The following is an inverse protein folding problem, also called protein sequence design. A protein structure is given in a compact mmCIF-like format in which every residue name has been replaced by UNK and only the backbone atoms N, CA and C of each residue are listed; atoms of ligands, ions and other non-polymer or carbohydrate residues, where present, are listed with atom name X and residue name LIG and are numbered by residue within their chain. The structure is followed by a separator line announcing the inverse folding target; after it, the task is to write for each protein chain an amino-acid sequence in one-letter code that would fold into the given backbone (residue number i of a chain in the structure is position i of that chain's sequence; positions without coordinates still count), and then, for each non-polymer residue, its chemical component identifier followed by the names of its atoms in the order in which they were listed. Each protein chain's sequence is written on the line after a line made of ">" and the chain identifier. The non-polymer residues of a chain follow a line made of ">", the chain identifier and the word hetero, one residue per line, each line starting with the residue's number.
data_IF_804497587159
#
_entry.id   IF_804497587159
#
_cell.length_a   1.000
_cell.length_b   1.000
_cell.length_c   1.000
_cell.angle_alpha   90.00
_cell.angle_beta   90.00
_cell.angle_gamma   90.00
#
_symmetry.space_group_name_H-M   'P 1'
#
loop_
_entity.id
_entity.type
_entity.pdbx_description
1 polymer ?
#
# COMPACT_ATOMS: atom_id res chain seq x y z
N UNK A 1 -42.31 -3.50 -25.01
CA UNK A 1 -41.31 -3.77 -23.46
C UNK A 1 -41.92 -4.76 -22.34
N UNK A 2 -41.11 -6.21 -22.61
CA UNK A 2 -41.61 -7.06 -21.58
C UNK A 2 -40.58 -6.86 -20.53
N UNK A 3 -40.96 -6.59 -18.98
CA UNK A 3 -40.15 -6.85 -17.88
C UNK A 3 -39.48 -7.75 -17.81
N UNK A 4 -37.94 -7.81 -17.28
CA UNK A 4 -37.31 -9.07 -16.96
C UNK A 4 -38.01 -9.52 -16.03
N UNK A 5 -37.91 -10.86 -16.29
CA UNK A 5 -38.81 -12.05 -15.29
C UNK A 5 -37.86 -12.03 -14.02
N UNK A 6 -37.84 -11.47 -13.07
CA UNK A 6 -37.18 -11.77 -11.88
C UNK A 6 -37.48 -13.32 -11.41
N UNK A 7 -36.23 -14.41 -11.99
CA UNK A 7 -36.56 -14.95 -11.39
C UNK A 7 -36.47 -15.38 -10.01
N UNK A 8 -37.60 -15.41 -9.12
CA UNK A 8 -37.78 -15.71 -7.61
C UNK A 8 -37.04 -16.90 -7.16
N UNK A 9 -36.13 -16.62 -6.43
CA UNK A 9 -34.98 -17.53 -5.94
C UNK A 9 -36.20 -18.48 -5.08
N UNK A 10 -36.82 -19.61 -5.83
CA UNK A 10 -37.19 -20.48 -4.40
C UNK A 10 -36.31 -21.63 -4.63
N UNK A 11 -36.04 -21.47 -2.95
CA UNK A 11 -35.57 -22.72 -2.34
C UNK A 11 -34.53 -22.21 -1.26
N UNK A 12 -33.48 -23.24 -0.74
CA UNK A 12 -31.75 -22.63 0.28
C UNK A 12 -31.62 -21.25 0.22
N UNK A 13 -31.28 -20.95 -1.45
CA UNK A 13 -30.95 -19.97 -1.61
C UNK A 13 -31.39 -18.21 -1.18
N UNK A 14 -32.99 -18.69 -0.78
CA UNK A 14 -33.46 -17.35 -0.57
C UNK A 14 -32.67 -16.51 1.24
N UNK A 15 -32.12 -17.93 1.97
CA UNK A 15 -31.24 -17.13 3.22
C UNK A 15 -29.99 -16.75 2.96
N UNK A 16 -29.54 -16.62 1.38
CA UNK A 16 -28.08 -16.49 1.34
C UNK A 16 -27.35 -15.13 2.00
N UNK A 17 -28.12 -14.39 1.87
CA UNK A 17 -27.71 -12.78 2.38
C UNK A 17 -27.88 -12.50 3.96
N UNK A 18 -28.36 -13.63 5.27
CA UNK A 18 -28.45 -13.05 6.32
C UNK A 18 -27.64 -14.63 7.02
N UNK A 19 -26.71 -15.37 6.25
CA UNK A 19 -26.40 -16.34 6.67
C UNK A 19 -24.65 -15.99 6.72
N UNK A 20 -23.80 -16.30 8.00
CA UNK A 20 -22.79 -16.26 8.07
C UNK A 20 -21.71 -16.63 6.95
N UNK A 21 -20.37 -16.75 6.67
CA UNK A 21 -19.55 -16.90 6.31
C UNK A 21 -19.40 -18.32 5.89
N UNK A 22 -19.20 -18.89 6.75
CA UNK A 22 -19.18 -20.10 7.33
C UNK A 22 -20.80 -20.84 6.65
N UNK A 23 -21.69 -21.05 6.93
CA UNK A 23 -22.64 -21.07 6.76
C UNK A 23 -22.91 -20.81 5.49
N UNK A 24 -22.95 -19.59 4.47
CA UNK A 24 -23.12 -19.41 3.13
C UNK A 24 -21.81 -20.84 2.74
N UNK A 25 -21.03 -20.76 3.02
CA UNK A 25 -19.82 -22.16 2.55
C UNK A 25 -20.88 -23.61 2.47
N UNK A 26 -20.90 -23.66 3.99
CA UNK A 26 -21.91 -25.12 3.92
C UNK A 26 -22.92 -25.11 2.62
N UNK A 27 -23.74 -24.34 2.92
CA UNK A 27 -25.26 -24.35 1.98
C UNK A 27 -24.74 -24.36 0.76
N UNK A 28 -23.55 -24.16 0.33
CA UNK A 28 -23.50 -23.88 -1.28
C UNK A 28 -22.36 -25.00 -1.29
N UNK A 29 -22.05 -25.67 -0.64
CA UNK A 29 -21.11 -27.14 -0.85
C UNK A 29 -22.17 -27.79 -0.97
N UNK A 30 -23.52 -27.79 0.35
CA UNK A 30 -24.15 -29.19 -0.07
C UNK A 30 -25.44 -28.93 -1.23
N UNK A 31 -25.30 -27.77 -2.09
CA UNK A 31 -26.25 -27.93 -3.15
C UNK A 31 -24.85 -28.13 -3.87
N UNK A 32 -23.90 -27.75 -4.29
CA UNK A 32 -23.20 -28.38 -5.30
C UNK A 32 -22.64 -30.09 -5.27
N UNK A 33 -22.65 -30.32 -3.98
CA UNK A 33 -22.93 -31.83 -3.89
C UNK A 33 -24.55 -32.89 -4.61
N UNK A 34 -25.19 -32.08 -4.33
CA UNK A 34 -26.63 -32.43 -4.47
C UNK A 34 -26.97 -32.51 -6.46
N UNK A 35 -25.92 -31.43 -6.85
CA UNK A 35 -26.15 -30.78 -8.20
C UNK A 35 -25.30 -32.24 -9.08
N UNK A 36 -24.14 -32.49 -8.20
CA UNK A 36 -23.17 -33.33 -8.73
C UNK A 36 -23.48 -34.55 -8.82
N UNK A 37 -24.24 -34.92 -7.75
CA UNK A 37 -25.30 -36.26 -7.79
C UNK A 37 -26.09 -36.48 -8.44
N UNK A 38 -26.90 -35.31 -9.15
CA UNK A 38 -27.77 -35.61 -9.94
C UNK A 38 -27.13 -35.37 -11.45
N UNK A 39 -26.06 -34.90 -11.65
CA UNK A 39 -25.37 -35.00 -13.09
C UNK A 39 -24.77 -36.49 -13.45
N UNK A 40 -24.12 -37.25 -11.82
CA UNK A 40 -23.75 -38.38 -12.40
C UNK A 40 -25.31 -39.36 -12.48
N UNK A 41 -26.33 -39.25 -12.09
CA UNK A 41 -27.14 -40.06 -11.84
C UNK A 41 -28.25 -40.00 -13.63
N UNK A 42 -27.94 -39.02 -13.61
CA UNK A 42 -28.70 -38.79 -14.99
C UNK A 42 -27.56 -39.03 -16.31
N UNK A 43 -26.42 -39.08 -15.88
CA UNK A 43 -25.09 -39.26 -17.08
C UNK A 43 -25.30 -41.28 -16.95
N UNK A 44 -25.16 -41.64 -15.71
CA UNK A 44 -25.76 -42.97 -15.57
C UNK A 44 -26.78 -43.36 -16.70
N UNK A 45 -28.16 -43.05 -16.55
CA UNK A 45 -29.18 -43.34 -16.97
C UNK A 45 -29.02 -42.98 -18.68
N UNK A 46 -28.30 -41.84 -19.38
CA UNK A 46 -28.47 -42.04 -20.37
C UNK A 46 -26.97 -42.77 -21.08
N UNK A 47 -26.22 -43.49 -20.15
CA UNK A 47 -25.62 -44.28 -20.60
C UNK A 47 -26.08 -46.04 -20.51
N UNK A 48 -27.17 -46.26 -20.06
CA UNK A 48 -28.30 -47.14 -19.47
C UNK A 48 -29.41 -47.13 -20.79
N UNK A 49 -29.28 -45.67 -21.86
CA UNK A 49 -30.32 -45.41 -22.55
C UNK A 49 -31.61 -45.83 -22.25
N UNK A 50 -31.80 -45.02 -20.70
CA UNK A 50 -32.95 -45.03 -20.30
C UNK A 50 -33.55 -43.46 -20.74
N UNK A 51 -32.72 -42.83 -20.65
CA UNK A 51 -32.60 -41.23 -21.24
C UNK A 51 -31.35 -41.13 -22.64
N UNK A 52 -32.33 -40.26 -23.39
CA UNK A 52 -31.71 -39.43 -24.43
C UNK A 52 -30.89 -38.31 -24.40
N UNK A 53 -29.48 -38.48 -24.89
CA UNK A 53 -28.77 -36.95 -25.05
C UNK A 53 -29.89 -35.37 -25.15
N UNK A 54 -31.04 -35.58 -25.84
CA UNK A 54 -32.18 -34.41 -25.46
C UNK A 54 -32.35 -33.95 -24.34
N UNK A 55 -32.25 -35.30 -23.17
CA UNK A 55 -32.86 -34.85 -22.04
C UNK A 55 -31.79 -34.35 -21.42
N UNK A 56 -30.25 -34.34 -21.74
CA UNK A 56 -28.98 -33.66 -21.05
C UNK A 56 -29.25 -32.13 -21.41
N UNK A 57 -29.82 -31.48 -22.51
CA UNK A 57 -29.88 -30.37 -22.98
C UNK A 57 -29.95 -29.35 -21.88
N UNK A 58 -30.74 -29.66 -20.39
CA UNK A 58 -30.61 -28.37 -19.58
C UNK A 58 -29.22 -28.22 -18.77
N UNK A 59 -29.07 -29.64 -18.98
CA UNK A 59 -27.74 -29.79 -18.19
C UNK A 59 -26.22 -28.92 -18.92
N UNK A 60 -26.67 -29.25 -20.13
CA UNK A 60 -25.55 -28.67 -20.68
C UNK A 60 -25.99 -26.92 -20.84
N UNK A 61 -26.78 -26.42 -20.52
CA UNK A 61 -27.31 -24.61 -20.42
C UNK A 61 -26.52 -24.77 -19.29
N UNK A 62 -26.57 -25.51 -17.77
CA UNK A 62 -26.01 -25.22 -16.73
C UNK A 62 -24.93 -24.88 -16.90
N UNK A 63 -23.89 -25.82 -17.57
CA UNK A 63 -22.79 -26.30 -17.72
C UNK A 63 -21.77 -24.90 -18.15
N UNK A 64 -22.85 -24.88 -19.52
CA UNK A 64 -22.67 -23.36 -20.33
C UNK A 64 -22.66 -21.85 -19.87
N UNK A 65 -23.44 -21.55 -18.62
CA UNK A 65 -23.45 -20.10 -18.01
C UNK A 65 -22.37 -20.52 -16.61
N UNK A 66 -22.22 -21.88 -16.23
CA UNK A 66 -21.37 -21.53 -14.88
C UNK A 66 -19.61 -21.15 -16.02
N UNK A 67 -19.35 -21.69 -16.79
CA UNK A 67 -18.38 -21.85 -17.98
C UNK A 67 -18.32 -20.24 -17.68
N UNK A 68 -19.21 -19.70 -18.68
CA UNK A 68 -19.68 -18.25 -19.18
C UNK A 68 -19.56 -17.39 -17.99
N UNK A 69 -19.72 -17.41 -16.43
CA UNK A 69 -19.42 -16.49 -15.33
C UNK A 69 -18.13 -16.41 -14.85
N UNK A 70 -17.93 -17.95 -14.79
CA UNK A 70 -16.36 -18.09 -14.42
C UNK A 70 -15.41 -17.39 -15.56
N UNK A 71 -15.29 -17.66 -16.41
CA UNK A 71 -14.93 -16.82 -17.36
C UNK A 71 -14.81 -15.15 -17.28
N UNK A 72 -15.90 -14.61 -17.03
CA UNK A 72 -16.05 -13.29 -17.04
C UNK A 72 -15.24 -12.42 -15.73
N UNK A 73 -15.86 -13.19 -14.94
CA UNK A 73 -15.02 -13.08 -13.40
C UNK A 73 -13.62 -13.34 -13.64
N UNK A 74 -12.80 -14.18 -14.11
CA UNK A 74 -11.50 -14.47 -14.60
C UNK A 74 -11.30 -13.17 -14.90
N UNK A 75 -11.87 -12.74 -16.12
CA UNK A 75 -11.49 -11.81 -16.96
C UNK A 75 -11.61 -10.22 -15.80
N UNK A 76 -12.44 -10.32 -15.53
CA UNK A 76 -12.39 -9.04 -14.25
C UNK A 76 -11.96 -8.97 -13.18
N UNK A 77 -10.98 -10.02 -12.72
CA UNK A 77 -10.16 -10.14 -11.77
C UNK A 77 -8.61 -9.72 -12.76
N UNK A 78 -8.55 -10.32 -13.83
CA UNK A 78 -7.22 -9.64 -14.50
C UNK A 78 -7.05 -8.42 -14.62
N UNK A 79 -8.06 -7.71 -15.25
CA UNK A 79 -8.06 -6.36 -15.56
C UNK A 79 -8.04 -5.63 -14.32
N UNK A 80 -8.32 -6.12 -12.90
CA UNK A 80 -7.91 -5.61 -11.54
C UNK A 80 -6.67 -5.79 -11.46
N UNK A 81 -6.07 -6.52 -11.55
CA UNK A 81 -4.74 -7.18 -11.48
C UNK A 81 -3.42 -6.09 -12.28
N UNK A 82 -4.25 -6.16 -13.78
CA UNK A 82 -3.35 -5.00 -14.47
C UNK A 82 -3.34 -3.81 -14.20
N UNK A 83 -4.79 -2.96 -13.65
CA UNK A 83 -4.50 -1.22 -13.02
C UNK A 83 -3.77 -1.55 -11.32
N UNK A 84 -3.99 -2.92 -10.68
CA UNK A 84 -2.56 -2.34 -9.52
C UNK A 84 -1.58 -2.61 -10.03
N UNK A 85 -0.81 -3.42 -11.09
CA UNK A 85 0.49 -3.74 -11.52
C UNK A 85 0.39 -2.31 -12.07
N UNK A 86 -0.07 -1.80 -12.87
CA UNK A 86 0.33 -0.08 -13.14
C UNK A 86 0.37 0.82 -12.36
N UNK A 87 -0.11 0.92 -11.49
CA UNK A 87 -0.40 1.82 -10.54
C UNK A 87 0.76 1.98 -9.83
N UNK A 88 1.07 0.42 -9.53
CA UNK A 88 2.21 0.03 -8.41
C UNK A 88 3.81 0.93 -9.15
N UNK A 89 3.93 0.30 -10.61
CA UNK A 89 4.61 0.78 -10.86
C UNK A 89 5.30 2.40 -11.21
N UNK A 90 4.09 2.97 -11.33
CA UNK A 90 3.74 4.75 -11.50
C UNK A 90 4.37 5.07 -10.09
N UNK A 91 4.28 4.43 -9.12
CA UNK A 91 4.27 4.85 -7.53
C UNK A 91 5.54 4.51 -6.99
N UNK A 92 6.53 3.65 -7.76
CA UNK A 92 7.64 3.25 -7.98
C UNK A 92 8.64 4.16 -8.45
N UNK A 93 8.29 4.96 -10.04
CA UNK A 93 8.82 5.51 -10.36
C UNK A 93 8.74 7.19 -9.86
N UNK A 94 7.47 7.66 -9.21
CA UNK A 94 7.21 8.72 -8.65
C UNK A 94 8.09 8.31 -7.14
N UNK A 95 8.41 7.41 -6.12
CA UNK A 95 9.30 7.19 -5.44
C UNK A 95 10.51 7.52 -5.66
N UNK A 96 11.12 6.89 -6.62
CA UNK A 96 11.97 7.16 -7.23
C UNK A 96 12.37 8.58 -7.54
N UNK A 97 11.65 9.29 -8.04
CA UNK A 97 11.68 11.01 -8.61
C UNK A 97 11.59 11.52 -7.04
N UNK A 98 10.88 11.25 -6.15
CA UNK A 98 11.12 12.43 -4.74
C UNK A 98 12.16 11.97 -3.92
N UNK A 99 12.51 10.71 -4.08
CA UNK A 99 13.78 10.40 -3.53
C UNK A 99 15.24 11.07 -4.02
N UNK A 100 15.08 11.19 -5.07
CA UNK A 100 16.14 12.03 -5.76
C UNK A 100 16.13 13.41 -5.43
N UNK A 101 14.97 14.10 -5.70
CA UNK A 101 14.66 15.53 -4.89
C UNK A 101 15.38 15.95 -3.93
N UNK A 102 14.35 14.81 -2.46
CA UNK A 102 14.29 14.75 -1.78
C UNK A 102 16.51 14.88 -1.13
N UNK A 103 17.08 13.87 -1.64
CA UNK A 103 18.35 13.48 -1.62
C UNK A 103 19.36 15.15 -2.07
N UNK A 104 18.70 15.77 -3.31
CA UNK A 104 19.37 17.26 -3.87
C UNK A 104 19.25 17.91 -2.64
N UNK A 105 18.12 18.54 -2.31
CA UNK A 105 17.74 19.52 -1.14
C UNK A 105 18.81 18.87 0.11
N UNK A 106 18.59 17.71 0.96
CA UNK A 106 19.77 16.86 1.87
C UNK A 106 20.94 17.98 1.25
N UNK A 107 21.80 17.22 0.54
CA UNK A 107 22.86 18.27 0.12
C UNK A 107 22.81 19.75 -0.12
N UNK A 108 21.95 20.34 -0.48
CA UNK A 108 22.13 21.61 -0.48
C UNK A 108 21.98 22.09 0.66
N UNK A 109 21.51 21.41 2.14
CA UNK A 109 21.19 21.91 3.14
C UNK A 109 22.26 21.47 4.18
N UNK A 110 22.85 20.33 3.61
CA UNK A 110 24.13 20.03 4.41
C UNK A 110 25.41 21.13 3.98
N UNK A 111 25.82 21.98 2.59
CA UNK A 111 26.26 22.82 2.39
C UNK A 111 25.96 24.27 2.74
N UNK A 112 24.84 24.52 2.75
CA UNK A 112 24.85 25.60 3.85
C UNK A 112 25.11 25.63 4.80
N UNK A 113 24.65 24.52 5.79
CA UNK A 113 25.06 24.64 7.15
C UNK A 113 25.80 24.46 7.71
N UNK A 114 27.03 23.63 6.41
CA UNK A 114 28.50 24.05 6.33
C UNK A 114 29.38 25.30 6.15
N UNK A 115 28.86 25.70 5.60
CA UNK A 115 29.13 27.41 5.27
C UNK A 115 28.98 28.14 6.71
N UNK A 116 27.57 28.16 7.19
CA UNK A 116 27.33 28.64 8.07
C UNK A 116 27.57 28.00 9.70
N UNK A 117 28.56 26.93 9.90
CA UNK A 117 28.87 26.47 10.93
C UNK A 117 30.76 26.98 10.90
N UNK A 118 31.29 27.42 9.50
CA UNK A 118 32.44 27.68 9.43
C UNK A 118 32.16 29.21 9.65
N UNK A 119 31.41 30.10 9.45
CA UNK A 119 31.59 31.10 9.75
C UNK A 119 31.46 31.44 11.08
N UNK A 120 30.17 30.81 11.93
CA UNK A 120 30.42 30.94 13.03
C UNK A 120 31.52 30.74 14.25
N UNK A 121 32.12 29.64 13.24
CA UNK A 121 33.73 29.24 13.91
C UNK A 121 34.59 30.08 13.69
N UNK A 122 34.94 31.07 12.97
CA UNK A 122 35.49 31.74 12.54
C UNK A 122 35.17 32.81 13.35
N UNK A 123 33.72 33.49 13.69
CA UNK A 123 33.33 34.46 14.44
C UNK A 123 33.51 34.08 15.97
N UNK A 124 33.67 32.95 16.45
CA UNK A 124 33.88 32.03 17.78
C UNK A 124 35.21 32.58 17.67
N UNK A 125 36.26 32.59 17.33
CA UNK A 125 37.81 32.49 17.37
C UNK A 125 38.28 34.09 17.36
N UNK A 126 37.63 34.90 16.64
CA UNK A 126 37.53 36.24 16.82
C UNK A 126 37.10 37.04 17.89
N UNK A 127 36.03 36.43 18.70
CA UNK A 127 35.48 36.99 19.92
C UNK A 127 36.14 36.39 21.02
N UNK A 128 36.62 35.04 20.81
CA UNK A 128 37.96 34.84 21.86
C UNK A 128 39.05 35.57 21.56
N UNK A 129 40.17 35.95 20.72
CA UNK A 129 41.25 37.15 20.40
C UNK A 129 40.46 37.90 21.29
N UNK A 130 39.26 38.45 20.87
CA UNK A 130 39.14 40.07 21.36
C UNK A 130 39.03 40.31 22.94
N UNK A 131 38.08 39.30 23.71
CA UNK A 131 38.29 39.00 24.58
C UNK A 131 39.66 38.33 25.61
N UNK A 132 40.34 38.18 24.59
CA UNK A 132 41.97 37.81 25.42
C UNK A 132 43.21 39.01 25.86
N UNK A 133 42.76 39.77 24.19
CA UNK A 133 43.40 41.02 24.22
C UNK A 133 42.73 42.22 25.03
N UNK A 134 41.65 42.11 25.40
CA UNK A 134 40.83 43.28 26.25
C UNK A 134 41.52 42.66 28.00
N UNK A 135 41.36 41.12 28.52
CA UNK A 135 42.19 40.98 29.43
C UNK A 135 42.96 41.31 29.66
N UNK A 136 44.32 40.66 28.94
CA UNK A 136 45.55 41.27 28.66
C UNK A 136 45.90 42.49 29.31
N UNK A 137 45.64 43.50 28.10
CA UNK A 137 45.35 44.94 28.66
C UNK A 137 44.70 45.75 29.64
N UNK A 138 43.61 44.91 30.47
CA UNK A 138 43.11 45.33 31.86
C UNK A 138 44.23 44.90 32.71
N UNK A 139 44.85 43.26 32.76
CA UNK A 139 46.33 43.02 33.70
C UNK A 139 47.51 43.87 33.06
N UNK A 140 47.94 44.42 32.04
CA UNK A 140 48.84 45.23 32.34
C UNK A 140 48.58 46.79 32.60
N UNK A 141 47.21 47.61 32.36
CA UNK A 141 47.15 48.43 33.38
C UNK A 141 47.05 47.86 35.01
N UNK A 142 46.33 47.25 35.00
CA UNK A 142 46.86 46.56 36.96
C UNK A 142 48.09 46.58 37.38
N UNK A 143 48.86 45.75 36.38
CA UNK A 143 50.68 45.97 36.78
C UNK A 143 50.94 47.32 37.18
N UNK A 144 50.96 48.15 35.86
CA UNK A 144 51.55 49.36 35.89
C UNK A 144 50.99 50.45 36.81
N UNK A 145 49.97 50.17 37.47
CA UNK A 145 49.38 51.11 38.72
C UNK A 145 49.68 50.14 40.15
N UNK A 146 50.17 48.94 40.22
CA UNK A 146 50.74 48.39 41.45
C UNK A 146 52.11 49.05 41.58
N UNK A 147 53.07 48.96 40.46
CA UNK A 147 54.58 49.47 40.43
C UNK A 147 54.41 51.20 40.32
N UNK A 148 53.39 51.60 40.10
CA UNK A 148 53.67 53.29 40.45
C UNK A 148 53.25 53.50 42.15
N UNK A 149 53.13 52.69 42.79
CA UNK A 149 52.86 52.43 44.40
C UNK A 149 53.91 52.08 45.09
N UNK A 150 54.98 51.08 44.62
CA UNK A 150 55.89 50.53 45.57
C UNK A 150 57.52 51.57 45.28
N UNK A 151 57.21 52.76 44.23
CA UNK A 151 58.12 53.45 44.27
C UNK A 151 58.13 54.88 45.12
N UNK A 152 57.18 54.46 45.98
CA UNK A 152 56.71 56.17 46.86
C UNK A 152 56.64 55.73 48.29
N UNK A 153 57.46 54.36 48.61
CA UNK A 153 57.93 54.45 50.24
C UNK A 153 59.10 54.39 50.18
#
# INVERSE_FOLDING_TARGET
>A
MSPPQSHILTGPLKNLPTLSSREKSILVRSIANEITAAFVDISRHIAQGTLSDEHATPMNEIIRTIMGTDARQRERLERKVYRYRRRAQRWKTEKAWIQRQFGALVRRSETVQGRWRERFGRLKKDVGRTKTAAESCRRSQSNNSSSAREEKE
#
